data_IF_087299453071
#
_entry.id   IF_087299453071
#
_cell.length_a   1.000
_cell.length_b   1.000
_cell.length_c   1.000
_cell.angle_alpha   90.00
_cell.angle_beta   90.00
_cell.angle_gamma   90.00
#
_symmetry.space_group_name_H-M   'P 1'
#
loop_
_entity.id
_entity.type
_entity.pdbx_description
1 polymer ?
#
# COMPACT_ATOMS: atom_id res chain seq x y z
N UNK A 1 17.87 14.31 -29.89
CA UNK A 1 17.68 12.37 -29.77
C UNK A 1 16.83 12.59 -28.33
N UNK A 2 16.28 13.52 -27.67
CA UNK A 2 16.80 13.28 -26.10
C UNK A 2 15.35 13.13 -25.52
N UNK A 3 14.24 13.70 -26.08
CA UNK A 3 12.49 13.67 -25.61
C UNK A 3 12.40 12.07 -25.16
N UNK A 4 12.96 11.29 -26.25
CA UNK A 4 12.12 10.03 -25.93
C UNK A 4 12.34 9.42 -24.48
N UNK A 5 14.04 9.49 -24.02
CA UNK A 5 14.18 9.34 -22.82
C UNK A 5 13.67 9.94 -21.73
N UNK A 6 13.23 10.93 -21.38
CA UNK A 6 12.83 11.56 -20.61
C UNK A 6 10.96 11.27 -20.65
N UNK A 7 10.08 11.30 -21.77
CA UNK A 7 8.87 10.35 -21.97
C UNK A 7 9.12 9.34 -20.95
N UNK A 8 9.97 8.13 -21.38
CA UNK A 8 9.54 6.98 -20.78
C UNK A 8 9.93 6.97 -19.44
N UNK A 9 10.76 7.96 -19.14
CA UNK A 9 10.91 8.32 -17.16
C UNK A 9 9.49 8.52 -16.43
N UNK A 10 8.66 9.68 -17.10
CA UNK A 10 7.67 10.13 -17.07
C UNK A 10 6.85 9.49 -16.50
N UNK A 11 6.55 8.36 -17.79
CA UNK A 11 5.37 7.22 -18.00
C UNK A 11 5.93 6.49 -17.12
N UNK A 12 6.84 5.91 -16.30
CA UNK A 12 7.28 4.77 -15.50
C UNK A 12 7.05 5.79 -14.16
N UNK A 13 7.02 7.19 -13.70
CA UNK A 13 6.56 7.80 -12.46
C UNK A 13 5.37 7.57 -12.66
N UNK A 14 4.53 8.10 -13.20
CA UNK A 14 2.91 8.25 -13.55
C UNK A 14 2.26 6.24 -12.89
N UNK A 15 3.22 5.76 -13.75
CA UNK A 15 2.62 4.34 -13.21
C UNK A 15 2.92 3.60 -11.87
N UNK A 16 3.51 4.16 -10.68
CA UNK A 16 3.96 3.87 -9.68
C UNK A 16 3.75 4.51 -8.75
N UNK A 17 3.22 6.02 -9.16
CA UNK A 17 2.29 6.60 -8.11
C UNK A 17 0.91 5.97 -8.18
N UNK A 18 0.72 5.96 -9.52
CA UNK A 18 -0.55 4.89 -9.27
C UNK A 18 -0.59 3.48 -8.99
N UNK A 19 0.57 2.71 -8.85
CA UNK A 19 0.46 1.64 -8.11
C UNK A 19 0.59 1.92 -6.89
N UNK A 20 1.51 2.85 -6.18
CA UNK A 20 1.27 2.95 -4.69
C UNK A 20 -0.08 4.21 -4.04
N UNK A 21 -0.93 4.47 -5.24
CA UNK A 21 -2.27 4.82 -4.73
C UNK A 21 -3.18 3.43 -4.57
N UNK A 22 -2.94 2.98 -5.53
CA UNK A 22 -3.77 1.33 -4.96
C UNK A 22 -3.57 0.48 -3.72
N UNK A 23 -2.43 0.72 -3.68
CA UNK A 23 -1.66 -0.14 -2.36
C UNK A 23 -1.85 0.53 -0.94
N UNK A 24 -2.38 2.03 -1.24
CA UNK A 24 -2.84 2.68 -0.29
C UNK A 24 -4.10 2.03 0.07
N UNK A 25 -5.03 2.55 -1.15
CA UNK A 25 -6.49 2.38 -1.11
C UNK A 25 -6.79 0.64 -0.58
N UNK A 26 -5.83 -0.13 -0.89
CA UNK A 26 -5.97 -1.53 -0.58
C UNK A 26 -5.82 -2.15 0.76
N UNK A 27 -4.87 -1.44 1.37
CA UNK A 27 -4.25 -1.63 2.94
C UNK A 27 -5.21 -0.94 3.83
N UNK A 28 -5.99 0.35 3.31
CA UNK A 28 -6.57 0.77 4.11
C UNK A 28 -8.40 0.09 4.25
N UNK A 29 -8.64 -0.55 3.20
CA UNK A 29 -9.89 -1.52 2.76
C UNK A 29 -9.47 -2.77 3.59
N UNK A 30 -7.72 -3.75 3.54
CA UNK A 30 -7.53 -4.42 4.42
C UNK A 30 -7.98 -4.22 6.10
N UNK A 31 -7.48 -2.85 6.19
CA UNK A 31 -7.81 -2.87 8.06
C UNK A 31 -9.54 -2.99 7.83
N UNK A 32 -10.18 -2.00 7.66
CA UNK A 32 -11.17 -1.95 7.47
C UNK A 32 -11.78 -3.08 7.84
N UNK A 33 -11.50 -4.35 6.89
CA UNK A 33 -12.36 -5.41 6.74
C UNK A 33 -11.77 -6.64 7.81
N UNK A 34 -10.47 -6.59 8.00
CA UNK A 34 -10.31 -7.09 9.55
C UNK A 34 -10.78 -6.60 10.81
N UNK A 35 -10.78 -5.38 11.29
CA UNK A 35 -11.46 -4.82 12.06
C UNK A 35 -13.13 -5.09 12.15
N UNK A 36 -13.97 -5.01 11.22
CA UNK A 36 -15.05 -5.45 10.91
C UNK A 36 -15.25 -6.94 11.00
N UNK A 37 -14.44 -8.02 10.79
CA UNK A 37 -14.37 -9.37 11.01
C UNK A 37 -14.76 -9.22 12.20
N UNK A 38 -13.36 -8.78 13.32
CA UNK A 38 -13.25 -9.50 14.54
C UNK A 38 -14.67 -8.44 15.43
N UNK A 39 -14.76 -7.55 14.99
CA UNK A 39 -16.49 -7.27 15.49
C UNK A 39 -17.34 -7.76 15.71
N UNK A 40 -17.50 -8.71 13.79
CA UNK A 40 -18.47 -9.42 14.11
C UNK A 40 -18.65 -10.77 14.48
N UNK A 41 -17.14 -11.54 15.02
CA UNK A 41 -16.55 -12.51 15.80
C UNK A 41 -17.14 -12.33 16.96
N UNK A 42 -16.75 -11.11 17.64
CA UNK A 42 -17.92 -10.44 19.13
C UNK A 42 -19.15 -10.42 18.94
N UNK A 43 -19.37 -10.37 18.26
CA UNK A 43 -20.75 -10.18 18.05
C UNK A 43 -21.35 -11.74 18.00
N UNK A 44 -20.95 -12.30 17.38
CA UNK A 44 -21.53 -13.84 17.41
C UNK A 44 -21.62 -14.44 18.93
N UNK A 45 -20.66 -14.01 19.96
CA UNK A 45 -20.95 -14.55 20.92
C UNK A 45 -22.23 -14.77 21.82
N UNK A 46 -22.80 -13.49 21.28
CA UNK A 46 -24.22 -13.21 21.81
C UNK A 46 -25.40 -14.51 21.51
N UNK A 47 -24.99 -15.33 20.27
CA UNK A 47 -25.74 -16.10 19.91
C UNK A 47 -25.12 -17.44 19.65
N UNK A 48 -24.15 -17.36 19.95
CA UNK A 48 -22.77 -18.54 19.57
C UNK A 48 -22.03 -19.13 21.00
N UNK A 49 -22.47 -19.68 21.87
CA UNK A 49 -21.33 -19.60 23.24
C UNK A 49 -21.04 -20.98 23.32
N UNK A 50 -20.68 -21.77 24.61
CA UNK A 50 -19.53 -22.81 24.63
C UNK A 50 -18.73 -23.08 23.84
N UNK A 51 -17.61 -24.81 24.16
CA UNK A 51 -16.01 -24.39 23.76
C UNK A 51 -16.13 -24.82 22.39
N UNK A 52 -17.27 -24.89 21.50
CA UNK A 52 -17.23 -24.28 20.10
C UNK A 52 -16.62 -23.38 19.37
N UNK A 53 -17.55 -21.98 20.07
CA UNK A 53 -16.89 -21.01 19.76
C UNK A 53 -15.89 -20.44 20.19
N UNK A 54 -15.56 -20.75 21.70
CA UNK A 54 -13.72 -20.69 22.39
C UNK A 54 -12.85 -20.97 21.24
N UNK A 55 -12.95 -22.17 20.58
CA UNK A 55 -12.10 -22.98 19.75
C UNK A 55 -11.93 -21.58 17.99
N UNK A 56 -13.14 -21.48 17.95
CA UNK A 56 -13.54 -20.66 16.93
C UNK A 56 -12.72 -19.03 16.85
N UNK A 57 -12.98 -18.77 18.10
CA UNK A 57 -12.52 -17.43 18.36
C UNK A 57 -11.18 -17.33 18.54
N UNK A 58 -10.77 -18.29 19.80
CA UNK A 58 -9.14 -17.77 20.06
C UNK A 58 -8.19 -18.30 18.39
N UNK A 59 -8.85 -19.17 17.36
CA UNK A 59 -8.00 -19.08 16.09
C UNK A 59 -8.44 -18.16 15.21
N UNK A 60 -9.21 -17.22 15.28
CA UNK A 60 -9.63 -15.98 14.78
C UNK A 60 -8.61 -15.29 15.22
N UNK A 61 -8.20 -14.81 16.63
CA UNK A 61 -7.42 -14.23 17.73
C UNK A 61 -6.10 -14.36 16.95
N UNK A 62 -5.28 -16.20 17.11
CA UNK A 62 -4.42 -15.95 16.72
C UNK A 62 -3.85 -15.58 15.23
N UNK A 63 -4.63 -15.86 14.27
CA UNK A 63 -4.45 -15.09 12.85
C UNK A 63 -4.23 -13.49 13.15
N UNK A 64 -4.95 -12.73 13.90
CA UNK A 64 -4.67 -11.06 13.66
C UNK A 64 -3.59 -10.51 13.76
N UNK A 65 -2.59 -11.02 14.25
CA UNK A 65 -1.11 -10.30 14.31
C UNK A 65 -0.80 -10.22 12.63
N UNK A 66 -1.32 -11.48 11.90
CA UNK A 66 -0.38 -11.98 10.75
C UNK A 66 -1.36 -10.83 9.80
N UNK A 67 -2.49 -10.72 9.77
CA UNK A 67 -3.21 -9.70 8.73
C UNK A 67 -3.58 -8.47 9.46
N UNK A 68 -2.87 -7.83 10.63
CA UNK A 68 -2.49 -6.44 10.59
C UNK A 68 -1.05 -6.32 10.34
N UNK A 69 0.20 -7.39 10.36
CA UNK A 69 1.35 -7.40 9.61
C UNK A 69 1.12 -6.85 8.47
N UNK A 70 0.17 -7.26 7.38
CA UNK A 70 0.29 -7.61 6.08
C UNK A 70 -0.45 -6.15 5.71
N UNK A 71 -1.03 -6.03 6.49
CA UNK A 71 -1.90 -4.17 6.11
C UNK A 71 -0.71 -3.27 6.43
N UNK A 72 -0.03 -3.69 7.49
CA UNK A 72 1.14 -3.18 7.93
C UNK A 72 2.30 -2.54 6.44
N UNK A 73 2.80 -3.89 5.93
CA UNK A 73 2.85 -3.83 4.95
C UNK A 73 2.95 -3.42 3.68
N UNK A 74 1.47 -3.94 3.43
CA UNK A 74 1.03 -2.96 2.03
C UNK A 74 1.33 -1.73 2.12
N UNK A 75 0.94 -0.41 3.26
CA UNK A 75 1.07 0.44 3.80
C UNK A 75 2.27 0.95 3.86
N UNK A 76 3.34 0.29 4.03
CA UNK A 76 4.63 0.81 4.39
C UNK A 76 5.27 0.69 2.94
N UNK A 77 4.78 -0.62 1.71
CA UNK A 77 5.30 0.04 0.61
C UNK A 77 4.44 0.75 -0.37
N UNK A 78 3.60 1.05 -0.24
CA UNK A 78 3.12 2.34 -1.11
C UNK A 78 3.54 3.39 -0.69
N UNK A 79 3.98 4.02 0.68
CA UNK A 79 5.02 5.01 1.13
C UNK A 79 6.29 4.66 0.50
N UNK A 80 7.09 3.62 0.04
CA UNK A 80 8.48 3.69 0.00
C UNK A 80 8.34 4.04 -1.68
N UNK A 81 7.32 3.75 -2.31
CA UNK A 81 6.76 4.14 -3.61
C UNK A 81 7.06 5.45 -3.65
N UNK A 82 5.66 6.53 -2.79
CA UNK A 82 5.68 7.52 -2.78
C UNK A 82 6.63 8.14 -2.54
N UNK A 83 7.65 7.95 -1.68
CA UNK A 83 8.69 9.12 -1.37
C UNK A 83 10.17 8.49 -2.06
N UNK A 84 10.12 7.58 -2.32
CA UNK A 84 11.75 7.31 -2.89
C UNK A 84 11.50 7.46 -4.74
N UNK A 85 10.60 6.99 -5.34
CA UNK A 85 10.48 6.85 -6.38
C UNK A 85 10.36 8.51 -7.31
N UNK A 86 8.90 8.65 -6.59
CA UNK A 86 9.21 10.25 -7.03
C UNK A 86 10.13 11.44 -7.18
N UNK A 87 10.87 11.37 -5.72
CA UNK A 87 12.13 12.22 -5.83
C UNK A 87 13.10 11.97 -6.56
N UNK A 88 13.34 10.86 -6.88
CA UNK A 88 14.14 10.15 -7.96
C UNK A 88 13.79 10.25 -8.98
N UNK A 89 13.10 10.02 -9.85
CA UNK A 89 12.13 10.72 -11.00
C UNK A 89 11.63 12.16 -11.46
N UNK A 90 11.82 13.01 -10.31
CA UNK A 90 11.70 14.48 -10.28
C UNK A 90 13.61 14.43 -10.79
N UNK A 91 13.94 14.27 -9.81
CA UNK A 91 15.35 14.63 -9.85
C UNK A 91 16.66 14.24 -10.98
N UNK A 92 15.86 13.34 -11.42
CA UNK A 92 16.55 12.83 -13.30
C UNK A 92 15.76 14.02 -13.58
N UNK A 93 14.51 14.34 -14.05
CA UNK A 93 13.61 15.36 -14.77
C UNK A 93 14.27 16.50 -14.61
N UNK A 94 15.07 16.84 -13.62
CA UNK A 94 15.45 18.28 -13.67
C UNK A 94 16.62 18.51 -14.05
N UNK A 95 17.50 17.94 -14.05
CA UNK A 95 18.65 17.68 -14.49
C UNK A 95 18.80 17.37 -15.62
N UNK A 96 17.96 16.32 -16.49
CA UNK A 96 17.57 16.08 -17.81
C UNK A 96 17.25 17.72 -18.59
N UNK A 97 16.02 18.13 -18.45
CA UNK A 97 16.09 19.41 -18.42
C UNK A 97 17.04 20.48 -18.28
N UNK A 98 18.09 20.78 -17.10
CA UNK A 98 19.09 21.58 -16.88
C UNK A 98 20.23 21.58 -17.84
N UNK A 99 20.62 19.92 -18.58
CA UNK A 99 21.72 19.65 -19.39
C UNK A 99 20.76 20.12 -21.09
N UNK A 100 19.62 20.11 -20.89
CA UNK A 100 19.21 20.36 -22.74
C UNK A 100 19.02 22.02 -22.70
N UNK A 101 18.67 22.69 -21.50
CA UNK A 101 18.67 24.25 -21.69
C UNK A 101 20.13 25.21 -21.31
N UNK A 102 21.00 24.21 -20.89
CA UNK A 102 23.00 24.57 -20.93
C UNK A 102 23.46 24.86 -22.24
N UNK A 103 22.47 24.69 -23.44
CA UNK A 103 23.24 25.12 -24.79
C UNK A 103 22.75 26.64 -24.82
N UNK A 104 22.99 27.80 -24.58
CA UNK A 104 22.72 28.93 -24.28
C UNK A 104 24.20 29.76 -25.03
#
# INVERSE_FOLDING_TARGET
>A
MANGDTDLVVANVDSIEELASQLRVAGNRFEKQIDDMYRLIKELHNDWQGSSYDEFSARCEEARPALDTLTIFVKAYSKLLDSSIKEAGETFIESAASALGGNS
#
